data_IF_542565681516
#
_entry.id   IF_542565681516
#
_cell.length_a   1.000
_cell.length_b   1.000
_cell.length_c   1.000
_cell.angle_alpha   90.00
_cell.angle_beta   90.00
_cell.angle_gamma   90.00
#
_symmetry.space_group_name_H-M   'P 1'
#
loop_
_entity.id
_entity.type
_entity.pdbx_description
1 polymer ?
#
# COMPACT_ATOMS: atom_id res chain seq x y z
N UNK A 1 5.32 -0.41 -12.66
CA UNK A 1 4.56 -0.47 -11.72
C UNK A 1 3.95 0.35 -11.00
N UNK A 2 2.27 0.67 -11.15
CA UNK A 2 1.80 1.82 -10.28
C UNK A 2 0.83 1.52 -9.13
N UNK A 3 1.66 1.47 -7.81
CA UNK A 3 1.20 1.42 -6.32
C UNK A 3 0.53 2.41 -6.07
N UNK A 4 -0.68 2.05 -4.99
CA UNK A 4 -1.58 2.88 -4.44
C UNK A 4 -0.72 4.02 -3.59
N UNK A 5 -1.47 5.10 -3.49
CA UNK A 5 -0.87 6.20 -3.21
C UNK A 5 -0.81 5.84 -1.73
N UNK A 6 0.75 7.13 -1.38
CA UNK A 6 1.24 7.12 -0.04
C UNK A 6 0.46 7.74 0.93
N UNK A 7 0.08 7.40 1.76
CA UNK A 7 -0.17 7.80 3.25
C UNK A 7 -0.09 7.96 4.34
N UNK A 8 0.29 9.09 5.24
CA UNK A 8 0.30 8.86 7.07
C UNK A 8 -0.96 9.06 7.55
N UNK A 9 -1.12 7.92 8.21
CA UNK A 9 -2.71 7.67 9.12
C UNK A 9 -2.28 8.13 10.29
N UNK A 10 -3.00 8.53 10.79
CA UNK A 10 -3.11 9.56 12.07
C UNK A 10 -2.60 8.52 13.30
N UNK A 11 -2.87 7.30 13.38
CA UNK A 11 -2.01 6.26 14.47
C UNK A 11 -0.53 6.09 13.91
N UNK A 12 -0.36 6.31 12.65
CA UNK A 12 1.27 6.05 12.83
C UNK A 12 1.73 7.27 13.34
N UNK A 13 0.81 8.59 12.96
CA UNK A 13 1.77 10.35 13.24
C UNK A 13 1.43 9.48 14.71
N UNK A 14 0.79 9.39 15.58
CA UNK A 14 0.75 8.83 16.90
C UNK A 14 1.99 8.02 17.40
N UNK A 15 2.11 6.97 16.96
CA UNK A 15 2.97 5.90 17.04
C UNK A 15 4.38 7.00 16.90
N UNK A 16 4.90 7.38 15.90
CA UNK A 16 6.23 8.19 15.74
C UNK A 16 6.21 9.43 17.05
N UNK A 17 5.39 9.93 17.48
CA UNK A 17 5.88 10.83 17.63
C UNK A 17 5.92 10.62 19.38
N UNK A 18 5.00 9.48 19.55
CA UNK A 18 5.19 8.18 21.26
C UNK A 18 6.36 7.62 21.23
N UNK A 19 7.30 7.59 19.76
CA UNK A 19 8.84 7.31 19.94
C UNK A 19 9.62 7.96 20.05
N UNK A 20 9.21 9.13 19.89
CA UNK A 20 10.76 10.46 19.60
C UNK A 20 11.41 10.18 21.10
N UNK A 21 10.92 9.92 22.43
CA UNK A 21 11.83 9.78 23.54
C UNK A 21 13.04 8.84 23.58
N UNK A 22 13.00 7.81 22.38
CA UNK A 22 13.48 6.30 22.61
C UNK A 22 14.31 6.78 21.40
N UNK A 23 14.31 7.47 20.95
CA UNK A 23 15.26 7.74 19.11
C UNK A 23 16.06 8.73 19.45
N UNK A 24 17.55 8.63 18.65
CA UNK A 24 18.55 9.62 19.01
C UNK A 24 18.54 10.33 17.88
N UNK A 25 18.97 11.26 17.66
CA UNK A 25 19.01 11.97 15.80
C UNK A 25 19.75 11.39 15.43
N UNK A 26 19.24 11.55 13.95
CA UNK A 26 18.61 12.44 13.74
C UNK A 26 16.81 12.26 13.56
N UNK A 27 17.12 11.11 13.75
CA UNK A 27 15.53 10.23 13.67
C UNK A 27 14.34 11.25 14.60
N UNK A 28 14.58 11.72 15.58
CA UNK A 28 14.50 12.31 16.61
C UNK A 28 13.70 13.37 16.07
N UNK A 29 14.24 14.25 15.51
CA UNK A 29 13.90 15.32 14.81
C UNK A 29 12.43 15.21 13.74
N UNK A 30 13.38 14.04 12.95
CA UNK A 30 12.45 13.87 12.25
C UNK A 30 10.54 13.47 12.30
N UNK A 31 10.56 12.33 13.49
CA UNK A 31 9.67 11.85 13.97
C UNK A 31 8.73 13.16 15.22
N UNK A 32 9.46 14.11 15.75
CA UNK A 32 8.63 14.69 16.28
C UNK A 32 8.05 16.18 15.45
N UNK A 33 8.66 15.84 13.98
CA UNK A 33 7.76 16.91 12.87
C UNK A 33 7.44 16.36 11.66
N UNK A 34 6.91 15.13 12.24
CA UNK A 34 6.06 14.69 11.53
C UNK A 34 5.57 14.73 9.63
N UNK A 35 4.79 15.94 10.11
CA UNK A 35 4.08 16.95 9.58
C UNK A 35 4.91 17.45 8.67
N UNK A 36 5.80 17.77 8.57
CA UNK A 36 6.91 18.47 7.31
C UNK A 36 7.32 17.36 6.86
N UNK A 37 7.95 16.15 7.52
CA UNK A 37 9.19 14.92 7.30
C UNK A 37 8.22 13.73 6.43
N UNK A 38 6.54 14.02 6.58
CA UNK A 38 5.55 12.92 6.41
C UNK A 38 6.27 12.68 4.82
N UNK A 39 6.04 13.42 3.76
CA UNK A 39 6.81 12.39 2.41
C UNK A 39 7.83 12.16 2.46
N UNK A 40 8.58 11.82 3.16
CA UNK A 40 9.78 11.17 3.94
C UNK A 40 9.82 9.94 4.02
N UNK A 41 9.25 10.21 5.15
CA UNK A 41 8.78 9.40 6.32
C UNK A 41 7.96 8.23 5.56
N UNK A 42 7.04 8.55 4.56
CA UNK A 42 5.75 7.67 4.19
C UNK A 42 6.95 6.85 2.24
N UNK A 43 8.01 7.79 2.03
CA UNK A 43 8.70 7.04 1.21
C UNK A 43 9.56 5.90 1.71
N UNK A 44 10.07 6.59 2.97
CA UNK A 44 11.32 5.17 3.51
C UNK A 44 10.39 4.28 4.02
N UNK A 45 8.95 4.27 4.61
CA UNK A 45 8.52 3.40 4.84
C UNK A 45 7.97 2.16 4.25
N UNK A 46 7.12 2.94 2.40
CA UNK A 46 7.29 2.10 1.67
C UNK A 46 7.86 1.39 0.87
N UNK A 47 9.56 1.69 0.64
CA UNK A 47 10.56 0.90 0.79
C UNK A 47 11.58 0.23 1.59
N UNK A 48 11.30 0.15 3.04
CA UNK A 48 12.16 -0.28 3.98
C UNK A 48 11.99 -1.53 4.08
N UNK A 49 10.41 -2.19 3.96
CA UNK A 49 10.04 -3.71 4.54
C UNK A 49 8.96 -3.40 3.91
N UNK A 50 8.20 -5.25 3.74
CA UNK A 50 6.47 -4.72 3.41
C UNK A 50 5.43 -4.30 4.68
N UNK A 51 6.31 -5.06 5.97
CA UNK A 51 5.84 -4.25 7.08
C UNK A 51 5.40 -3.07 7.18
N UNK A 52 6.69 -2.29 6.72
CA UNK A 52 6.38 -0.86 7.28
C UNK A 52 6.12 -0.05 6.01
N UNK A 53 5.86 -1.00 4.23
CA UNK A 53 4.72 -0.37 3.52
C UNK A 53 3.10 -0.53 3.76
N UNK A 54 2.70 -1.60 4.34
CA UNK A 54 1.38 -1.94 4.84
C UNK A 54 0.91 -0.32 5.83
N UNK A 55 1.97 -0.02 6.34
CA UNK A 55 1.87 0.88 7.52
C UNK A 55 1.32 2.76 6.89
N UNK A 56 1.71 2.58 5.20
CA UNK A 56 1.98 3.85 4.91
C UNK A 56 0.81 3.92 3.59
N UNK A 57 0.14 2.46 2.87
CA UNK A 57 -0.18 2.05 1.73
C UNK A 57 -1.08 0.77 1.96
N UNK A 58 -2.71 1.05 1.30
CA UNK A 58 -3.41 0.01 0.78
C UNK A 58 -2.58 -1.35 -0.02
N UNK A 59 -2.45 -2.48 0.30
CA UNK A 59 -1.75 -4.07 -0.42
C UNK A 59 -2.65 -4.37 -0.62
N UNK A 60 -2.39 -5.19 -1.87
CA UNK A 60 -2.91 -5.85 -2.88
C UNK A 60 -2.06 -6.93 -3.11
N UNK A 61 -2.52 -8.34 -2.64
CA UNK A 61 -1.93 -9.85 -2.99
C UNK A 61 -2.89 -10.69 -3.74
N UNK A 62 -2.43 -10.67 -5.44
CA UNK A 62 -3.22 -12.03 -6.13
C UNK A 62 -2.89 -13.45 -5.34
N UNK A 63 -3.90 -13.83 -4.86
CA UNK A 63 -3.47 -15.04 -4.18
C UNK A 63 -4.02 -16.33 -4.77
N UNK A 64 -4.61 -15.91 -5.21
CA UNK A 64 -5.12 -17.00 -6.88
C UNK A 64 -5.27 -16.39 -8.41
N UNK A 65 -4.80 -17.09 -9.08
CA UNK A 65 -4.79 -16.86 -10.74
C UNK A 65 -5.56 -18.29 -11.38
N UNK A 66 -6.79 -18.02 -12.08
CA UNK A 66 -7.05 -19.02 -12.90
C UNK A 66 -7.12 -18.68 -14.56
N UNK A 67 -7.21 -19.26 -15.69
CA UNK A 67 -6.99 -19.06 -17.18
C UNK A 67 -6.31 -20.14 -17.61
N UNK A 68 -6.78 -20.58 -18.66
CA UNK A 68 -6.38 -21.86 -19.39
C UNK A 68 -6.73 -23.36 -19.20
N UNK A 69 -6.81 -24.25 -19.70
CA UNK A 69 -6.98 -25.67 -19.26
C UNK A 69 -5.74 -26.45 -20.43
N UNK A 70 -5.77 -25.96 -21.12
CA UNK A 70 -4.48 -26.46 -22.29
C UNK A 70 -3.77 -25.73 -22.57
N UNK A 71 -2.11 -26.10 -22.34
CA UNK A 71 -0.64 -25.36 -22.54
C UNK A 71 -0.72 -24.81 -23.62
N UNK A 72 -1.70 -25.17 -24.76
CA UNK A 72 -1.52 -24.63 -26.67
C UNK A 72 -2.81 -23.86 -27.22
N UNK A 73 -3.54 -23.45 -26.06
CA UNK A 73 -5.13 -22.95 -26.53
C UNK A 73 -5.04 -21.35 -25.03
N UNK A 74 -5.52 -20.25 -26.13
CA UNK A 74 -5.75 -19.43 -25.66
C UNK A 74 -6.57 -19.08 -24.81
N UNK A 75 -6.40 -19.01 -23.05
CA UNK A 75 -8.03 -18.96 -22.76
C UNK A 75 -8.94 -17.81 -22.88
N UNK A 76 -10.48 -18.44 -23.38
CA UNK A 76 -11.20 -16.81 -23.27
C UNK A 76 -11.42 -16.02 -22.18
N UNK A 77 -11.01 -16.89 -21.34
CA UNK A 77 -11.51 -15.51 -20.02
C UNK A 77 -10.05 -16.43 -18.86
N UNK A 78 -10.08 -15.27 -17.97
CA UNK A 78 -9.26 -15.56 -16.29
C UNK A 78 -9.30 -14.97 -15.61
N UNK A 79 -9.57 -15.60 -14.25
CA UNK A 79 -9.83 -15.24 -13.12
C UNK A 79 -8.74 -15.09 -12.00
N UNK A 80 -9.11 -13.90 -11.26
CA UNK A 80 -7.81 -13.53 -10.44
C UNK A 80 -8.79 -13.18 -8.81
N UNK A 81 -8.26 -13.71 -7.90
CA UNK A 81 -8.55 -13.30 -6.17
C UNK A 81 -7.52 -12.35 -6.04
N UNK A 82 -8.25 -10.97 -5.58
CA UNK A 82 -7.09 -10.42 -4.51
C UNK A 82 -7.79 -10.27 -3.29
N UNK A 83 -6.80 -10.08 -2.88
CA UNK A 83 -6.83 -10.18 -1.40
C UNK A 83 -6.28 -8.54 -0.94
N UNK A 84 -7.09 -7.70 -0.63
CA UNK A 84 -6.49 -5.95 -0.18
C UNK A 84 -6.85 -5.82 1.28
N UNK A 85 -5.64 -5.23 1.48
CA UNK A 85 -5.72 -4.73 3.14
C UNK A 85 -5.20 -3.34 2.85
N UNK A 86 -6.80 -2.69 3.02
CA UNK A 86 -7.12 -1.59 3.13
C UNK A 86 -6.27 -0.60 4.22
N UNK A 87 -5.98 0.72 3.77
CA UNK A 87 -5.00 1.73 4.94
C UNK A 87 -6.34 2.07 5.90
N UNK A 88 -6.00 1.84 7.04
CA UNK A 88 -7.02 2.58 8.03
C UNK A 88 -7.29 4.09 7.88
N UNK A 89 -8.90 4.43 7.79
CA UNK A 89 -9.15 5.84 7.27
C UNK A 89 -9.69 5.67 5.59
N UNK A 90 -9.41 5.07 4.98
CA UNK A 90 -9.59 4.59 3.55
C UNK A 90 -10.83 3.30 3.14
N UNK A 91 -11.64 3.58 2.48
CA UNK A 91 -12.84 3.21 1.98
C UNK A 91 -12.57 1.52 1.22
N UNK A 92 -13.35 0.83 1.63
CA UNK A 92 -12.83 -0.56 0.69
C UNK A 92 -13.35 -0.15 -0.72
N UNK A 93 -14.48 0.79 -0.98
CA UNK A 93 -14.84 1.45 -2.22
C UNK A 93 -13.60 2.13 -2.77
N UNK A 94 -13.41 2.99 -2.39
CA UNK A 94 -11.98 3.41 -3.21
C UNK A 94 -11.15 3.01 -3.60
N UNK A 95 -10.75 1.91 -2.62
CA UNK A 95 -9.73 0.77 -2.77
C UNK A 95 -9.82 0.04 -4.23
N UNK A 96 -11.16 -0.31 -4.46
CA UNK A 96 -11.74 -1.19 -5.43
C UNK A 96 -11.82 -0.27 -6.71
N UNK A 97 -12.17 0.74 -6.48
CA UNK A 97 -12.49 2.11 -7.81
C UNK A 97 -10.32 1.83 -8.40
N UNK A 98 -9.91 2.40 -7.49
CA UNK A 98 -8.13 2.28 -7.62
C UNK A 98 -7.43 1.27 -8.36
N UNK A 99 -8.43 -0.26 -7.94
CA UNK A 99 -7.90 -1.35 -8.38
C UNK A 99 -8.59 -1.33 -9.92
N UNK A 100 -9.62 -0.99 -10.12
CA UNK A 100 -10.59 -1.08 -11.60
C UNK A 100 -9.86 0.11 -12.74
N UNK A 101 -9.24 1.12 -11.83
CA UNK A 101 -9.29 2.37 -12.74
C UNK A 101 -7.75 2.05 -13.30
N UNK A 102 -6.90 0.96 -12.47
CA UNK A 102 -5.24 0.21 -12.72
C UNK A 102 -5.29 -1.22 -13.81
N UNK A 103 -6.79 -1.20 -13.95
CA UNK A 103 -6.95 -2.32 -15.06
C UNK A 103 -7.78 -2.15 -15.98
N UNK A 104 -8.02 -0.83 -16.35
CA UNK A 104 -8.46 -0.38 -17.33
C UNK A 104 -8.28 -0.95 -18.58
N UNK A 105 -7.02 -0.09 -18.83
CA UNK A 105 -6.16 -0.68 -20.09
C UNK A 105 -5.94 -2.16 -20.87
N UNK A 106 -6.39 -2.96 -19.50
CA UNK A 106 -6.86 -4.40 -19.66
C UNK A 106 -8.36 -4.60 -20.83
N UNK A 107 -9.13 -3.80 -20.69
CA UNK A 107 -10.26 -4.01 -21.44
C UNK A 107 -11.54 -4.49 -20.13
N UNK A 108 -11.13 -4.82 -19.22
CA UNK A 108 -11.91 -5.48 -18.24
C UNK A 108 -12.67 -4.69 -17.66
#
# INVERSE_FOLDING_TARGET
ENPLPLRLTPPVVAMLERAVPFVSEPLRTIFANTHVFGPIVTRVFSGKSPKTAAMVRTTIAATKVLGGDKSNVVPAAAEAWLNVRVLPGEKARDAVSAIRDRLAHLGV
#
